data_IF_406699650721
#
_entry.id   IF_406699650721
#
_cell.length_a   1.000
_cell.length_b   1.000
_cell.length_c   1.000
_cell.angle_alpha   90.00
_cell.angle_beta   90.00
_cell.angle_gamma   90.00
#
_symmetry.space_group_name_H-M   'P 1'
#
loop_
_entity.id
_entity.type
_entity.pdbx_description
1 polymer ?
#
# COMPACT_ATOMS: atom_id res chain seq x y z
N UNK A 1 22.48 6.26 -27.56
CA UNK A 1 20.80 6.49 -27.14
C UNK A 1 20.91 5.30 -26.10
N UNK A 2 21.07 5.38 -24.79
CA UNK A 2 20.43 4.46 -23.81
C UNK A 2 19.23 4.02 -23.30
N UNK A 3 18.68 2.96 -23.32
CA UNK A 3 17.38 2.59 -22.94
C UNK A 3 17.06 2.76 -21.92
N UNK A 4 15.61 3.68 -22.06
CA UNK A 4 14.96 3.88 -20.49
C UNK A 4 14.79 2.18 -20.12
N UNK A 5 14.79 2.35 -18.74
CA UNK A 5 14.55 1.08 -18.53
C UNK A 5 12.84 1.67 -17.92
N UNK A 6 11.89 1.37 -18.22
CA UNK A 6 10.81 1.56 -17.22
C UNK A 6 10.63 0.49 -16.68
N UNK A 7 11.17 1.22 -15.12
CA UNK A 7 10.99 0.13 -14.21
C UNK A 7 8.73 -0.32 -14.58
N UNK A 8 8.61 -1.47 -14.89
CA UNK A 8 7.17 -1.70 -14.50
C UNK A 8 6.56 -1.04 -13.51
N UNK A 9 6.34 0.17 -13.37
CA UNK A 9 5.53 0.42 -12.31
C UNK A 9 4.47 -0.59 -11.96
N UNK A 10 3.92 -1.24 -10.63
CA UNK A 10 3.25 -2.56 -10.59
C UNK A 10 1.95 -1.68 -10.62
N UNK A 11 1.58 -2.62 -11.03
CA UNK A 11 0.01 -2.44 -12.48
C UNK A 11 -1.07 -2.32 -10.96
N UNK A 12 -1.23 -0.95 -10.29
CA UNK A 12 -1.80 -1.14 -9.31
C UNK A 12 -3.80 -1.56 -9.44
N UNK A 13 -3.70 -1.39 -10.66
CA UNK A 13 -4.99 -1.55 -11.55
C UNK A 13 -5.82 -3.33 -11.03
N UNK A 14 -4.79 -4.17 -10.91
CA UNK A 14 -4.69 -5.65 -10.42
C UNK A 14 -5.04 -6.05 -9.70
N UNK A 15 -4.69 -5.17 -8.08
CA UNK A 15 -5.41 -5.47 -6.79
C UNK A 15 -6.40 -5.33 -6.87
N UNK A 16 -7.01 -6.88 -5.86
CA UNK A 16 -8.67 -6.84 -5.50
C UNK A 16 -8.24 -6.73 -4.16
N UNK A 17 -9.74 -6.26 -3.68
CA UNK A 17 -10.11 -5.79 -2.09
C UNK A 17 -9.10 -7.54 -1.01
N UNK A 18 -9.55 -8.51 -1.41
CA UNK A 18 -8.43 -9.02 -0.70
C UNK A 18 -7.10 -9.28 -0.82
N UNK A 19 -5.95 -8.54 -2.48
CA UNK A 19 -5.20 -8.43 -2.37
C UNK A 19 -4.48 -7.54 -0.93
N UNK A 20 -5.37 -6.15 -1.31
CA UNK A 20 -4.98 -5.47 -0.50
C UNK A 20 -5.33 -5.48 1.53
N UNK A 21 -6.53 -6.36 1.48
CA UNK A 21 -6.80 -7.11 2.93
C UNK A 21 -5.62 -7.83 3.69
N UNK A 22 -4.92 -8.46 2.62
CA UNK A 22 -3.12 -9.36 2.84
C UNK A 22 -2.56 -8.32 3.16
N UNK A 23 -2.61 -7.49 2.18
CA UNK A 23 -1.36 -6.59 2.32
C UNK A 23 -1.30 -5.99 3.96
N UNK A 24 -2.49 -4.91 4.28
CA UNK A 24 -3.07 -5.08 5.64
C UNK A 24 -2.39 -5.47 6.58
N UNK A 25 -2.78 -6.62 7.05
CA UNK A 25 -2.81 -7.50 7.54
C UNK A 25 -1.48 -7.84 7.77
N UNK A 26 -0.57 -7.56 7.07
CA UNK A 26 1.02 -8.07 6.81
C UNK A 26 1.79 -7.05 7.42
N UNK A 27 0.94 -5.98 7.25
CA UNK A 27 1.38 -4.28 7.63
C UNK A 27 1.13 -4.22 9.26
N UNK A 28 -0.01 -4.78 9.93
CA UNK A 28 -0.76 -4.65 11.16
C UNK A 28 0.48 -6.37 11.86
N UNK A 29 0.34 -7.38 11.69
CA UNK A 29 1.42 -8.55 12.29
C UNK A 29 2.71 -8.16 12.19
N UNK A 30 3.31 -6.90 11.45
CA UNK A 30 4.63 -6.36 11.94
C UNK A 30 5.67 -7.55 11.53
N UNK A 31 5.39 -8.74 10.88
CA UNK A 31 6.17 -9.39 11.03
C UNK A 31 7.40 -9.38 9.46
N UNK A 32 7.66 -8.76 9.71
CA UNK A 32 8.87 -8.64 8.64
C UNK A 32 10.15 -9.14 9.05
N UNK A 33 10.87 -9.95 7.73
CA UNK A 33 12.20 -10.29 8.04
C UNK A 33 13.26 -8.96 8.15
N UNK A 34 12.68 -7.81 7.68
CA UNK A 34 13.33 -6.97 7.89
C UNK A 34 12.18 -5.75 7.60
N UNK A 35 12.53 -4.29 8.53
CA UNK A 35 12.42 -3.06 7.85
C UNK A 35 12.33 -2.74 6.93
N UNK A 36 13.17 -2.47 5.81
CA UNK A 36 12.85 -2.13 4.42
C UNK A 36 11.14 -3.04 3.87
N UNK A 37 11.12 -4.19 4.14
CA UNK A 37 10.16 -4.91 3.58
C UNK A 37 8.77 -4.61 4.30
N UNK A 38 8.53 -3.81 5.53
CA UNK A 38 7.56 -3.72 6.03
C UNK A 38 7.49 -1.75 5.21
N UNK A 39 8.32 -1.30 4.97
CA UNK A 39 8.19 -0.02 4.14
C UNK A 39 7.66 0.01 2.79
N UNK A 40 8.30 -1.00 2.25
CA UNK A 40 7.80 -1.03 0.49
C UNK A 40 6.22 -1.32 0.25
N UNK A 41 5.54 -2.62 1.27
CA UNK A 41 4.20 -2.87 1.71
C UNK A 41 3.77 -1.35 2.45
N UNK A 42 3.75 -0.91 2.89
CA UNK A 42 4.02 0.45 3.98
C UNK A 42 3.48 1.50 1.95
N UNK A 43 4.53 1.56 1.30
CA UNK A 43 4.81 2.38 0.29
C UNK A 43 3.44 1.80 -0.87
N UNK A 44 3.43 0.79 -0.86
CA UNK A 44 2.27 -0.18 -1.94
C UNK A 44 0.84 0.43 -1.49
N UNK A 45 0.56 0.27 0.16
CA UNK A 45 -0.60 0.47 -0.03
C UNK A 45 -0.93 2.42 -0.18
N UNK A 46 0.29 2.98 0.09
CA UNK A 46 -0.32 4.24 0.12
C UNK A 46 -0.52 4.79 -0.90
N UNK A 47 0.20 3.55 -2.58
CA UNK A 47 0.23 4.45 -3.98
C UNK A 47 -1.23 4.08 -4.14
N UNK A 48 -1.87 2.69 -3.52
CA UNK A 48 -3.19 2.04 -3.52
C UNK A 48 -4.12 3.28 -3.13
N UNK A 49 -3.99 3.46 -2.01
CA UNK A 49 -4.71 4.53 -1.00
C UNK A 49 -4.71 5.95 -2.11
N UNK A 50 -3.71 6.40 -3.06
CA UNK A 50 -3.94 7.54 -3.95
C UNK A 50 -4.63 7.29 -4.91
N UNK A 51 -4.62 5.92 -5.50
CA UNK A 51 -4.90 5.35 -7.03
C UNK A 51 -6.55 4.83 -6.74
N UNK A 52 -6.96 4.07 -5.59
CA UNK A 52 -7.85 3.40 -5.81
C UNK A 52 -7.98 3.46 -4.03
N UNK A 53 -8.54 4.43 -3.50
CA UNK A 53 -8.70 5.04 -2.09
C UNK A 53 -9.93 4.08 -1.89
N UNK A 54 -11.05 3.61 -2.51
CA UNK A 54 -11.85 2.47 -2.10
C UNK A 54 -11.83 1.37 -1.84
N UNK A 55 -10.28 0.32 -2.02
CA UNK A 55 -9.84 -0.47 -1.66
C UNK A 55 -9.15 -0.37 -0.34
N UNK A 56 -8.69 0.92 0.04
CA UNK A 56 -7.95 0.96 1.06
C UNK A 56 -8.28 1.75 2.34
N UNK A 57 -10.19 2.20 2.23
CA UNK A 57 -10.24 3.67 2.94
C UNK A 57 -11.08 2.91 4.05
N UNK A 58 -11.10 0.89 4.60
CA UNK A 58 -10.70 0.71 5.62
C UNK A 58 -9.25 0.49 6.33
N UNK A 59 -7.86 0.71 5.69
CA UNK A 59 -6.98 0.59 6.66
C UNK A 59 -6.11 1.74 6.03
N UNK A 60 -6.62 3.19 5.89
CA UNK A 60 -6.34 4.11 5.88
C UNK A 60 -5.14 4.91 7.35
N UNK A 61 -5.74 4.22 8.22
CA UNK A 61 -5.47 4.18 9.81
C UNK A 61 -3.58 3.79 9.91
N UNK A 62 -3.62 2.57 9.28
CA UNK A 62 -2.03 1.89 8.89
C UNK A 62 -1.03 2.84 8.38
N UNK A 63 -1.54 3.80 7.69
CA UNK A 63 -0.51 4.57 6.63
C UNK A 63 -0.14 6.41 7.76
N UNK A 64 -0.87 6.12 9.06
CA UNK A 64 -0.46 7.58 10.05
C UNK A 64 -0.93 8.47 9.44
N UNK A 65 -2.14 8.22 8.47
CA UNK A 65 -3.32 9.10 8.14
C UNK A 65 -4.21 9.31 8.51
N UNK A 66 -4.30 9.76 9.93
CA UNK A 66 -5.24 10.32 10.50
C UNK A 66 -6.35 10.61 9.61
N UNK A 67 -7.28 9.50 9.54
CA UNK A 67 -8.80 10.02 8.91
C UNK A 67 -9.39 10.90 9.80
N UNK A 68 -9.24 12.38 9.62
CA UNK A 68 -9.55 13.54 10.31
C UNK A 68 -11.16 13.13 10.90
N UNK A 69 -11.11 12.12 11.83
CA UNK A 69 -12.35 12.00 12.63
C UNK A 69 -12.78 13.34 13.67
N UNK A 70 -13.26 14.54 13.00
CA UNK A 70 -13.82 15.45 13.62
C UNK A 70 -15.21 15.01 14.76
N UNK A 71 -14.94 14.98 15.35
CA UNK A 71 -16.17 14.90 16.58
C UNK A 71 -15.83 15.85 17.65
#
# INVERSE_FOLDING_TARGET
MMAQTAHPDPDLSAYTVADVSQLAQRLEEDDYETPFAALEDWHLLRALAFQRPELTQSYLYLLDLEAFDES
#
